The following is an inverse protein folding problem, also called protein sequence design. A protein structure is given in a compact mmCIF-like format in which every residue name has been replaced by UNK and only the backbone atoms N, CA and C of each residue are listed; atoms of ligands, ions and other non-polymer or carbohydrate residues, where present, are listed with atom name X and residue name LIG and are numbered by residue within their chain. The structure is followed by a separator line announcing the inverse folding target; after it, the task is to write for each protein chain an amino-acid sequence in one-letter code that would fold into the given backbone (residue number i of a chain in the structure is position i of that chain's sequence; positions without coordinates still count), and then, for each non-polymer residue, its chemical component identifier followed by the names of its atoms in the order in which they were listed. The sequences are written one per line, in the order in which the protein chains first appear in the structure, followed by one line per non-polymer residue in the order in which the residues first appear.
data_IF_386493010561
#
_entry.id   IF_386493010561
#
_cell.length_a   1.000
_cell.length_b   1.000
_cell.length_c   1.000
_cell.angle_alpha   90.00
_cell.angle_beta   90.00
_cell.angle_gamma   90.00
#
_symmetry.space_group_name_H-M   'P 1'
#
loop_
_entity.id
_entity.type
_entity.pdbx_description
1 polymer ?
#
# COMPACT_ATOMS: atom_id res chain seq x y z
N UNK A 1 -53.29 4.19 -82.76
CA UNK A 1 -54.25 3.91 -83.47
C UNK A 1 -53.55 2.81 -84.70
N UNK A 2 -53.93 1.39 -85.14
CA UNK A 2 -53.04 0.66 -85.89
C UNK A 2 -53.35 1.05 -87.22
N UNK A 3 -52.63 1.88 -87.44
CA UNK A 3 -52.23 2.09 -89.53
C UNK A 3 -51.79 0.83 -89.78
N UNK A 4 -53.05 0.48 -90.27
CA UNK A 4 -52.54 -1.54 -91.20
C UNK A 4 -51.54 -0.86 -92.28
N UNK A 5 -50.51 -1.62 -92.25
CA UNK A 5 -49.59 -1.69 -93.28
C UNK A 5 -50.38 -2.80 -94.00
N UNK A 6 -50.93 -2.09 -94.94
CA UNK A 6 -51.61 -2.94 -96.17
C UNK A 6 -50.55 -3.71 -96.81
N UNK A 7 -50.20 -5.24 -97.03
CA UNK A 7 -49.10 -5.80 -97.72
C UNK A 7 -49.08 -5.66 -98.92
N UNK A 8 -47.88 -5.67 -99.71
CA UNK A 8 -48.04 -5.71 -101.40
C UNK A 8 -49.08 -5.90 -101.87
N UNK A 9 -49.70 -7.18 -101.68
CA UNK A 9 -50.50 -8.32 -102.28
C UNK A 9 -52.32 -7.79 -102.30
N UNK A 10 -52.50 -6.97 -101.16
CA UNK A 10 -53.32 -6.38 -101.04
C UNK A 10 -54.04 -5.31 -101.64
N UNK A 11 -52.99 -4.23 -101.99
CA UNK A 11 -52.87 -3.13 -103.00
C UNK A 11 -53.05 -3.46 -104.36
N UNK A 12 -52.22 -4.62 -104.59
CA UNK A 12 -52.24 -5.78 -106.04
C UNK A 12 -53.49 -6.14 -106.46
N UNK A 13 -54.51 -6.94 -105.62
CA UNK A 13 -55.96 -7.19 -105.19
C UNK A 13 -56.85 -5.75 -105.78
N UNK A 14 -56.63 -5.14 -105.15
CA UNK A 14 -57.69 -3.67 -105.46
C UNK A 14 -57.53 -3.29 -106.49
N UNK A 15 -56.07 -2.86 -107.46
CA UNK A 15 -56.05 -2.54 -108.37
C UNK A 15 -56.40 -3.11 -109.36
N UNK A 16 -56.46 -4.71 -109.42
CA UNK A 16 -57.04 -5.76 -110.46
C UNK A 16 -58.76 -5.64 -110.56
N UNK A 17 -59.24 -5.25 -109.35
CA UNK A 17 -60.58 -5.53 -109.11
C UNK A 17 -61.36 -4.20 -109.81
N UNK A 18 -60.40 -2.73 -109.56
CA UNK A 18 -61.01 -1.47 -110.04
C UNK A 18 -60.79 -1.30 -111.70
N UNK A 19 -59.40 -2.17 -112.17
CA UNK A 19 -59.22 -2.59 -113.35
C UNK A 19 -60.06 -3.42 -114.55
N UNK A 20 -60.77 -4.29 -113.90
CA UNK A 20 -61.66 -5.37 -114.25
C UNK A 20 -63.16 -4.62 -114.60
N UNK A 21 -63.37 -3.99 -113.26
CA UNK A 21 -65.06 -3.57 -113.49
C UNK A 21 -64.59 -2.34 -114.69
N UNK A 22 -63.46 -1.81 -114.34
CA UNK A 22 -63.91 -0.46 -115.51
C UNK A 22 -63.63 -0.77 -117.30
N UNK A 23 -62.79 -2.15 -117.46
CA UNK A 23 -63.07 -2.60 -118.82
C UNK A 23 -64.08 -3.14 -119.57
N UNK A 24 -64.75 -3.98 -118.38
CA UNK A 24 -66.18 -4.09 -118.69
C UNK A 24 -67.86 -3.18 -119.14
N UNK A 25 -67.25 -1.80 -118.51
CA UNK A 25 -68.08 -0.45 -118.61
C UNK A 25 -67.33 0.07 -119.70
N UNK A 26 -66.07 0.00 -120.37
CA UNK A 26 -65.64 0.16 -121.76
C UNK A 26 -66.53 -0.42 -122.96
N UNK A 27 -66.34 -1.81 -122.98
CA UNK A 27 -66.82 -2.80 -123.50
C UNK A 27 -68.53 -2.78 -124.09
N UNK A 28 -68.99 -2.59 -123.27
CA UNK A 28 -70.40 -2.25 -123.23
C UNK A 28 -71.22 -1.34 -124.64
N UNK A 29 -70.60 -0.56 -124.53
CA UNK A 29 -70.63 1.02 -125.57
C UNK A 29 -70.76 0.93 -126.76
N UNK A 30 -70.78 -0.09 -127.65
CA UNK A 30 -70.19 0.01 -129.33
C UNK A 30 -71.61 -0.82 -130.24
N UNK A 31 -72.82 -0.31 -130.45
CA UNK A 31 -73.85 -0.52 -131.23
C UNK A 31 -73.16 -1.10 -132.65
N UNK A 32 -73.69 -1.94 -133.06
CA UNK A 32 -73.61 -2.87 -134.23
C UNK A 32 -74.57 -2.51 -135.22
N UNK A 33 -74.06 -2.40 -136.93
CA UNK A 33 -75.04 -2.22 -137.53
C UNK A 33 -74.18 -1.79 -139.12
N UNK A 34 -74.53 -2.71 -140.11
CA UNK A 34 -73.66 -2.92 -141.33
C UNK A 34 -74.05 -1.84 -142.22
N UNK A 35 -73.50 -1.02 -143.49
CA UNK A 35 -73.12 -2.14 -144.65
C UNK A 35 -72.49 -0.91 -145.84
N UNK A 36 -71.35 -1.49 -146.29
CA UNK A 36 -70.05 -1.20 -147.50
C UNK A 36 -70.62 0.10 -148.14
N UNK A 37 -69.55 1.35 -147.74
CA UNK A 37 -68.87 2.14 -149.10
C UNK A 37 -68.09 3.23 -148.83
N UNK A 38 -67.07 2.98 -149.36
CA UNK A 38 -65.86 4.34 -149.00
C UNK A 38 -64.58 4.61 -147.84
N UNK A 39 -63.68 4.03 -148.65
CA UNK A 39 -62.28 5.23 -148.34
C UNK A 39 -61.45 4.37 -147.08
N UNK A 40 -60.38 4.92 -147.29
CA UNK A 40 -59.36 4.53 -145.96
C UNK A 40 -59.34 5.46 -144.98
N UNK A 41 -60.39 6.59 -144.75
CA UNK A 41 -60.57 7.45 -143.43
C UNK A 41 -60.77 7.18 -142.47
N UNK A 42 -61.90 6.41 -142.32
CA UNK A 42 -62.09 5.09 -141.17
C UNK A 42 -61.48 4.89 -140.13
N UNK A 43 -60.26 3.72 -140.98
CA UNK A 43 -59.31 2.90 -139.98
C UNK A 43 -58.30 3.72 -139.60
N UNK A 44 -58.34 4.87 -140.60
CA UNK A 44 -57.43 6.31 -139.73
C UNK A 44 -58.38 6.57 -138.79
N UNK A 45 -58.93 6.97 -138.57
CA UNK A 45 -59.99 7.76 -137.51
C UNK A 45 -60.21 6.80 -136.27
N UNK A 46 -60.15 5.60 -136.13
CA UNK A 46 -60.26 4.70 -135.19
C UNK A 46 -58.49 5.09 -134.78
N UNK A 47 -57.63 4.69 -135.54
CA UNK A 47 -56.39 4.57 -135.52
C UNK A 47 -55.68 6.04 -134.89
N UNK A 48 -56.34 7.05 -135.47
CA UNK A 48 -56.38 8.45 -134.19
C UNK A 48 -56.94 8.43 -132.77
N UNK A 49 -57.72 7.88 -132.73
CA UNK A 49 -58.53 7.76 -131.18
C UNK A 49 -58.40 6.64 -130.68
N UNK A 50 -57.69 5.49 -130.80
CA UNK A 50 -56.83 4.60 -130.18
C UNK A 50 -55.92 5.37 -129.96
N UNK A 51 -54.71 5.92 -130.71
CA UNK A 51 -53.55 7.10 -130.30
C UNK A 51 -54.03 8.29 -129.76
N UNK A 52 -55.09 8.35 -129.74
CA UNK A 52 -55.68 9.75 -128.64
C UNK A 52 -55.50 9.59 -127.30
N UNK A 53 -56.48 8.67 -127.19
CA UNK A 53 -56.47 7.50 -126.11
C UNK A 53 -55.12 6.84 -125.34
N UNK A 54 -54.16 6.69 -126.51
CA UNK A 54 -52.82 5.90 -125.69
C UNK A 54 -52.45 7.09 -125.45
N UNK A 55 -52.59 8.31 -125.76
CA UNK A 55 -51.70 9.56 -125.72
C UNK A 55 -52.19 10.46 -124.11
N UNK A 56 -53.23 10.22 -124.06
CA UNK A 56 -54.34 10.15 -122.67
C UNK A 56 -53.97 9.63 -121.70
N UNK A 57 -54.06 8.46 -121.92
CA UNK A 57 -53.66 7.12 -120.86
C UNK A 57 -52.20 7.56 -120.32
N UNK A 58 -50.98 7.67 -121.13
CA UNK A 58 -49.61 8.27 -121.13
C UNK A 58 -49.55 9.04 -119.90
N UNK A 59 -50.56 10.28 -120.58
CA UNK A 59 -50.54 11.22 -119.84
C UNK A 59 -51.07 11.17 -118.20
N UNK A 60 -52.18 9.98 -118.24
CA UNK A 60 -52.45 9.82 -116.79
C UNK A 60 -51.56 8.99 -116.13
N UNK A 61 -50.86 8.09 -116.93
CA UNK A 61 -50.03 7.31 -116.12
C UNK A 61 -48.61 8.39 -115.71
N UNK A 62 -48.93 9.04 -116.21
CA UNK A 62 -47.18 10.32 -116.43
C UNK A 62 -47.80 11.44 -114.99
N UNK A 63 -48.83 11.80 -115.39
CA UNK A 63 -49.55 12.31 -113.93
C UNK A 63 -49.63 11.70 -112.46
N UNK A 64 -49.55 10.41 -112.59
CA UNK A 64 -49.85 9.50 -111.12
C UNK A 64 -47.97 9.28 -111.32
N UNK A 65 -47.06 9.08 -112.02
CA UNK A 65 -45.80 8.79 -111.94
C UNK A 65 -44.95 9.89 -111.04
N UNK A 66 -45.51 11.48 -111.92
CA UNK A 66 -45.27 12.31 -110.94
C UNK A 66 -45.70 12.78 -109.52
N UNK A 67 -47.02 12.39 -109.25
CA UNK A 67 -47.45 12.56 -108.34
C UNK A 67 -46.71 11.28 -107.24
N UNK A 68 -46.58 10.28 -107.36
CA UNK A 68 -46.10 9.20 -106.69
C UNK A 68 -44.85 10.29 -106.58
N UNK A 69 -43.77 10.19 -107.73
CA UNK A 69 -42.36 11.03 -107.47
C UNK A 69 -42.65 11.99 -106.21
N UNK A 70 -43.48 12.62 -106.06
CA UNK A 70 -43.24 13.80 -105.59
C UNK A 70 -44.14 13.79 -103.99
N UNK A 71 -44.78 12.31 -103.63
CA UNK A 71 -45.39 11.92 -102.50
C UNK A 71 -43.94 11.22 -102.01
N UNK A 72 -43.23 10.56 -102.83
CA UNK A 72 -42.42 9.73 -101.91
C UNK A 72 -40.96 10.79 -101.57
N UNK A 73 -40.94 11.65 -102.76
CA UNK A 73 -39.99 13.18 -102.23
C UNK A 73 -40.28 13.48 -101.10
N UNK A 74 -41.43 13.55 -100.53
CA UNK A 74 -42.01 13.83 -99.66
C UNK A 74 -41.93 13.55 -98.39
N UNK A 75 -42.05 12.10 -98.51
CA UNK A 75 -42.11 10.37 -97.64
C UNK A 75 -40.34 10.57 -97.35
N UNK A 76 -39.24 11.17 -98.18
CA UNK A 76 -38.32 10.86 -97.51
C UNK A 76 -37.64 12.21 -96.53
N UNK A 77 -38.37 13.39 -97.22
CA UNK A 77 -38.19 14.61 -96.57
C UNK A 77 -38.86 14.72 -95.36
N UNK A 78 -39.68 13.73 -94.35
CA UNK A 78 -40.67 13.57 -93.39
C UNK A 78 -39.51 12.50 -92.56
N UNK A 79 -38.62 11.19 -93.31
CA UNK A 79 -38.10 10.39 -92.88
C UNK A 79 -36.77 11.09 -92.29
N UNK A 80 -36.09 11.74 -93.56
CA UNK A 80 -34.82 12.70 -93.15
C UNK A 80 -35.27 13.71 -91.96
N UNK A 81 -36.44 14.37 -91.98
CA UNK A 81 -36.51 15.65 -90.80
C UNK A 81 -36.40 14.62 -89.33
N UNK A 82 -37.32 13.10 -89.28
CA UNK A 82 -37.77 12.49 -87.84
C UNK A 82 -35.70 11.96 -87.85
N UNK A 83 -35.31 11.38 -88.38
CA UNK A 83 -33.88 10.91 -88.29
C UNK A 83 -33.00 12.17 -88.06
N UNK A 84 -33.09 13.74 -88.28
CA UNK A 84 -32.53 14.74 -87.75
C UNK A 84 -33.33 14.84 -86.12
N UNK A 85 -34.56 15.28 -86.10
CA UNK A 85 -35.35 15.50 -84.69
C UNK A 85 -34.69 13.74 -83.71
N UNK A 86 -34.57 12.95 -83.89
CA UNK A 86 -34.19 11.64 -83.30
C UNK A 86 -32.41 11.88 -82.96
N UNK A 87 -31.73 12.68 -83.79
CA UNK A 87 -30.24 12.61 -83.46
C UNK A 87 -30.17 13.81 -82.79
N UNK A 88 -31.02 14.84 -83.26
CA UNK A 88 -30.81 15.86 -81.86
C UNK A 88 -31.46 15.73 -80.51
N UNK A 89 -32.45 15.20 -80.50
CA UNK A 89 -33.09 14.70 -78.84
C UNK A 89 -31.26 13.50 -78.57
N UNK A 90 -30.95 13.10 -79.29
CA UNK A 90 -29.57 11.98 -78.70
C UNK A 90 -29.10 12.76 -78.73
N UNK A 91 -28.51 14.08 -78.68
CA UNK A 91 -27.86 14.61 -78.51
C UNK A 91 -27.94 15.76 -77.43
N UNK A 92 -29.14 15.87 -77.38
CA UNK A 92 -29.59 16.97 -76.04
C UNK A 92 -29.53 16.02 -74.73
N UNK A 93 -30.18 14.93 -75.09
CA UNK A 93 -30.01 13.76 -73.97
C UNK A 93 -28.26 13.72 -73.00
N UNK A 94 -27.08 13.77 -74.27
CA UNK A 94 -25.88 13.07 -73.93
C UNK A 94 -25.30 14.72 -73.62
N UNK A 95 -25.80 15.96 -74.08
CA UNK A 95 -25.35 17.07 -73.28
C UNK A 95 -25.95 17.13 -71.91
N UNK A 96 -27.12 16.64 -71.30
CA UNK A 96 -27.77 16.77 -70.38
C UNK A 96 -26.92 15.78 -69.37
N UNK A 97 -26.54 14.75 -69.59
CA UNK A 97 -26.10 13.63 -69.03
C UNK A 97 -24.21 14.23 -69.04
N UNK A 98 -23.64 14.68 -69.68
CA UNK A 98 -22.57 15.34 -69.11
C UNK A 98 -22.55 16.73 -68.84
N UNK A 99 -23.46 17.22 -68.77
CA UNK A 99 -23.62 18.59 -67.91
C UNK A 99 -23.93 18.09 -66.14
N UNK A 100 -24.51 17.33 -66.06
CA UNK A 100 -25.03 16.87 -64.46
C UNK A 100 -23.54 15.87 -64.23
N UNK A 101 -22.78 15.27 -65.29
CA UNK A 101 -21.94 14.68 -64.69
C UNK A 101 -20.45 15.53 -63.87
N UNK A 102 -20.92 16.96 -64.77
CA UNK A 102 -19.91 18.10 -64.52
C UNK A 102 -20.08 18.96 -63.30
N UNK A 103 -21.77 19.15 -63.22
CA UNK A 103 -22.12 19.55 -61.91
C UNK A 103 -21.92 18.19 -61.11
N UNK A 104 -21.77 17.02 -60.83
CA UNK A 104 -21.65 15.53 -59.78
C UNK A 104 -19.75 15.95 -59.75
N UNK A 105 -19.21 15.99 -61.09
CA UNK A 105 -18.16 16.24 -60.47
C UNK A 105 -17.50 17.89 -59.65
N UNK A 106 -18.03 18.99 -59.87
CA UNK A 106 -18.03 19.87 -59.10
C UNK A 106 -18.60 19.84 -57.93
N UNK A 107 -19.36 19.05 -57.36
CA UNK A 107 -20.31 18.97 -56.37
C UNK A 107 -19.21 18.06 -55.24
N UNK A 108 -18.72 16.90 -56.00
CA UNK A 108 -17.87 15.82 -55.23
C UNK A 108 -16.40 16.59 -54.82
N UNK A 109 -15.93 17.36 -56.07
CA UNK A 109 -14.83 18.44 -55.67
C UNK A 109 -14.88 19.42 -54.25
N UNK A 110 -16.16 20.14 -54.19
CA UNK A 110 -16.20 21.28 -53.36
C UNK A 110 -16.38 20.06 -51.96
N UNK A 111 -17.21 19.18 -52.04
CA UNK A 111 -17.36 18.56 -50.53
C UNK A 111 -16.00 18.01 -50.05
N UNK A 112 -15.60 17.52 -51.04
CA UNK A 112 -13.66 17.06 -50.46
C UNK A 112 -12.97 17.84 -49.98
N UNK A 113 -13.04 19.30 -50.74
CA UNK A 113 -12.41 20.23 -49.98
C UNK A 113 -13.22 20.72 -48.66
N UNK A 114 -14.51 20.87 -48.74
CA UNK A 114 -15.09 21.30 -47.17
C UNK A 114 -14.78 20.24 -46.37
N UNK A 115 -14.58 19.16 -46.41
CA UNK A 115 -14.29 18.34 -45.53
C UNK A 115 -12.86 17.96 -45.07
N UNK A 116 -11.81 18.42 -46.00
CA UNK A 116 -10.72 18.78 -45.92
C UNK A 116 -10.42 19.97 -44.96
N UNK A 117 -10.39 20.92 -45.34
CA UNK A 117 -11.05 22.43 -44.61
C UNK A 117 -11.61 21.95 -43.41
N UNK A 118 -12.47 21.17 -42.99
CA UNK A 118 -12.94 20.89 -41.34
C UNK A 118 -12.14 20.59 -41.01
N UNK A 119 -10.97 19.04 -41.20
CA UNK A 119 -10.15 18.53 -40.46
C UNK A 119 -9.32 19.52 -40.66
N UNK A 120 -8.32 20.02 -41.01
CA UNK A 120 -7.39 21.17 -41.27
C UNK A 120 -7.29 21.83 -39.94
N UNK A 121 -9.03 22.65 -39.85
CA UNK A 121 -9.09 23.00 -39.04
C UNK A 121 -9.50 22.80 -37.25
N UNK A 122 -9.69 21.77 -37.28
CA UNK A 122 -9.57 20.59 -36.13
C UNK A 122 -8.51 20.22 -35.60
N UNK A 123 -7.41 20.02 -36.70
CA UNK A 123 -5.97 19.72 -36.46
C UNK A 123 -5.24 21.11 -35.53
N UNK A 124 -5.81 22.31 -36.42
CA UNK A 124 -5.31 23.79 -36.14
C UNK A 124 -5.77 23.92 -35.01
N UNK A 125 -6.93 23.86 -34.39
CA UNK A 125 -7.51 24.15 -33.07
C UNK A 125 -6.74 22.66 -32.14
N UNK A 126 -6.60 22.19 -32.25
CA UNK A 126 -5.78 20.95 -31.00
C UNK A 126 -4.52 21.36 -31.46
N UNK A 127 -3.72 21.92 -32.27
CA UNK A 127 -2.26 22.14 -31.90
C UNK A 127 -2.21 23.64 -31.46
N UNK A 128 -2.68 24.58 -31.61
CA UNK A 128 -2.96 25.41 -30.59
C UNK A 128 -3.27 25.64 -29.63
N UNK A 129 -4.18 24.66 -28.90
CA UNK A 129 -4.13 24.45 -27.36
C UNK A 129 -3.19 23.58 -26.97
N UNK A 130 -2.48 22.49 -27.30
CA UNK A 130 -1.28 21.80 -27.37
C UNK A 130 -0.09 22.80 -27.21
N UNK A 131 0.28 24.18 -27.79
CA UNK A 131 0.96 25.12 -28.35
C UNK A 131 0.71 26.26 -26.72
N UNK A 132 -0.62 25.94 -26.57
CA UNK A 132 -0.99 26.92 -25.26
C UNK A 132 -0.78 25.88 -23.93
N UNK A 133 -0.89 25.32 -23.71
CA UNK A 133 -0.82 24.12 -22.73
C UNK A 133 0.79 23.90 -22.46
N UNK A 134 1.73 23.78 -23.52
CA UNK A 134 3.30 23.74 -23.59
C UNK A 134 4.03 25.22 -22.98
N UNK A 135 3.13 26.29 -23.73
CA UNK A 135 3.66 27.99 -23.15
C UNK A 135 3.28 28.07 -21.67
N UNK A 136 2.37 27.59 -21.04
CA UNK A 136 1.80 28.08 -19.54
C UNK A 136 2.64 27.15 -19.15
N UNK A 137 3.12 25.59 -19.06
CA UNK A 137 4.33 24.91 -18.08
C UNK A 137 5.53 25.44 -18.68
N UNK A 138 5.68 26.00 -19.93
CA UNK A 138 7.12 26.65 -19.78
C UNK A 138 7.19 28.11 -18.88
N UNK A 139 6.31 29.07 -18.91
CA UNK A 139 6.45 30.01 -17.98
C UNK A 139 6.43 29.64 -16.73
N UNK A 140 5.43 28.11 -16.11
CA UNK A 140 5.51 28.53 -14.84
C UNK A 140 7.14 27.49 -14.39
N UNK A 141 7.69 26.90 -15.58
CA UNK A 141 9.10 25.80 -15.05
C UNK A 141 9.93 27.87 -15.31
N UNK A 142 10.16 28.14 -16.07
CA UNK A 142 10.91 29.50 -15.86
C UNK A 142 10.47 30.67 -14.82
N UNK A 143 9.41 30.72 -14.26
CA UNK A 143 9.41 31.30 -12.85
C UNK A 143 9.45 30.54 -11.67
N UNK A 144 9.38 29.34 -12.13
CA UNK A 144 10.53 28.44 -10.81
C UNK A 144 11.77 28.60 -11.25
N UNK A 145 12.51 28.85 -12.20
CA UNK A 145 13.81 28.68 -11.95
C UNK A 145 14.21 30.02 -12.12
N UNK A 146 13.33 31.33 -12.08
CA UNK A 146 13.74 32.22 -11.43
C UNK A 146 13.72 32.71 -9.96
N UNK A 147 12.76 32.19 -9.38
CA UNK A 147 12.41 31.91 -7.99
C UNK A 147 13.71 31.21 -7.35
N UNK A 148 14.36 30.03 -8.08
CA UNK A 148 15.41 29.43 -7.71
C UNK A 148 16.56 29.91 -7.87
N UNK A 149 17.05 30.89 -8.66
CA UNK A 149 18.19 31.39 -9.26
C UNK A 149 19.02 32.16 -7.98
N UNK A 150 18.58 33.05 -7.00
CA UNK A 150 18.42 33.04 -5.98
C UNK A 150 20.02 32.32 -5.13
N UNK A 151 19.58 30.51 -4.82
CA UNK A 151 20.00 30.06 -4.47
C UNK A 151 21.18 29.54 -5.20
N UNK A 152 20.81 29.67 -6.61
CA UNK A 152 21.75 29.11 -7.40
C UNK A 152 23.12 30.14 -7.43
N UNK A 153 23.06 31.65 -7.47
CA UNK A 153 23.61 32.37 -7.36
C UNK A 153 25.00 32.51 -5.88
N UNK A 154 23.57 32.04 -4.58
CA UNK A 154 24.57 31.89 -3.36
C UNK A 154 25.60 30.62 -3.48
N UNK A 155 25.32 29.66 -3.94
CA UNK A 155 26.07 28.31 -4.58
C UNK A 155 27.21 28.42 -5.14
N UNK A 156 26.59 29.50 -6.13
CA UNK A 156 27.87 29.96 -7.05
C UNK A 156 29.19 30.45 -6.57
N UNK A 157 28.67 31.33 -5.47
CA UNK A 157 29.69 32.22 -4.41
C UNK A 157 29.96 31.63 -3.64
N UNK A 158 29.67 30.49 -2.81
CA UNK A 158 30.22 29.13 -1.99
C UNK A 158 30.82 28.22 -2.61
N UNK A 159 30.94 28.23 -3.98
CA UNK A 159 32.07 27.54 -4.83
C UNK A 159 33.38 28.62 -5.27
N UNK A 160 33.13 29.84 -5.11
CA UNK A 160 33.83 30.64 -5.60
C UNK A 160 34.70 31.10 -4.21
N UNK A 161 34.57 30.48 -3.44
CA UNK A 161 35.18 30.79 -1.76
C UNK A 161 35.52 29.96 -0.85
N UNK A 162 35.65 28.48 -2.02
CA UNK A 162 35.88 27.09 -1.69
C UNK A 162 36.80 26.26 -2.36
N UNK A 163 37.15 25.61 -1.71
CA UNK A 163 37.79 24.29 -2.40
C UNK A 163 37.00 23.74 -3.47
N UNK A 164 35.94 23.87 -3.53
CA UNK A 164 35.28 22.84 -4.44
C UNK A 164 35.23 23.76 -5.88
N UNK A 165 34.85 23.09 -7.30
CA UNK A 165 34.78 23.65 -8.29
C UNK A 165 33.53 23.65 -9.05
N UNK A 166 32.73 22.77 -8.18
CA UNK A 166 31.72 22.69 -8.65
C UNK A 166 30.56 22.63 -7.70
N UNK A 167 29.20 23.27 -7.62
CA UNK A 167 28.48 23.22 -6.80
C UNK A 167 27.47 22.14 -6.57
N UNK A 168 27.44 21.01 -6.90
CA UNK A 168 27.27 19.98 -6.98
C UNK A 168 28.21 18.86 -5.79
N UNK A 169 29.45 19.04 -6.14
CA UNK A 169 30.67 18.83 -4.83
C UNK A 169 30.25 19.30 -3.39
N UNK A 170 29.96 20.61 -3.32
CA UNK A 170 29.25 21.30 -2.07
C UNK A 170 28.21 20.34 -1.26
N UNK A 171 27.05 20.26 -2.28
CA UNK A 171 26.35 19.39 -1.85
C UNK A 171 26.22 18.29 -1.53
N UNK A 172 27.39 17.28 -2.27
CA UNK A 172 27.70 16.20 -1.59
C UNK A 172 28.26 16.35 -0.40
N UNK A 173 29.47 16.81 -0.14
CA UNK A 173 29.92 17.11 1.21
C UNK A 173 28.70 17.59 2.22
N UNK A 174 28.10 18.32 1.57
CA UNK A 174 26.87 18.93 3.37
C UNK A 174 26.15 17.39 3.02
N UNK A 175 25.29 16.84 2.20
CA UNK A 175 24.93 15.23 3.00
C UNK A 175 25.54 14.75 3.93
N UNK A 176 26.76 14.35 2.95
CA UNK A 176 27.68 13.37 3.88
C UNK A 176 27.52 14.14 5.60
N UNK A 177 28.30 15.24 5.38
CA UNK A 177 28.15 15.64 6.59
C UNK A 177 27.07 15.78 7.42
N UNK A 178 25.73 16.02 7.15
CA UNK A 178 24.87 15.85 7.73
C UNK A 178 24.51 14.38 8.13
N UNK A 179 24.77 13.55 7.20
CA UNK A 179 24.75 11.91 7.56
C UNK A 179 25.54 11.69 8.27
N UNK A 180 26.74 11.91 8.86
CA UNK A 180 27.90 11.78 9.70
C UNK A 180 27.28 12.65 10.69
N UNK A 181 26.95 13.36 10.98
CA UNK A 181 26.44 14.45 12.28
C UNK A 181 25.76 13.59 12.77
N UNK A 182 24.44 13.32 11.98
CA UNK A 182 23.14 12.13 12.38
C UNK A 182 24.10 11.07 13.48
N UNK A 183 24.51 10.05 12.43
CA UNK A 183 25.28 8.96 12.73
C UNK A 183 26.01 9.76 14.62
N UNK A 184 26.91 10.58 14.77
CA UNK A 184 27.70 11.05 16.07
C UNK A 184 26.76 11.51 16.74
N UNK A 185 25.41 12.10 16.38
CA UNK A 185 24.65 12.11 17.27
C UNK A 185 24.23 11.26 17.78
N UNK A 186 23.34 9.80 17.70
CA UNK A 186 23.04 8.97 17.65
C UNK A 186 24.20 7.89 18.45
N UNK A 187 25.38 8.18 17.98
CA UNK A 187 26.42 7.33 18.46
C UNK A 187 26.79 7.90 20.09
N UNK A 188 27.01 9.28 19.68
CA UNK A 188 26.66 10.07 21.29
C UNK A 188 25.50 9.41 22.18
N UNK A 189 24.62 9.52 22.29
CA UNK A 189 23.34 9.63 22.62
C UNK A 189 23.54 8.13 23.39
N UNK A 190 23.45 7.25 22.53
CA UNK A 190 23.57 5.66 23.06
C UNK A 190 24.93 5.17 23.67
N UNK A 191 26.25 6.19 23.68
CA UNK A 191 27.02 6.31 24.82
C UNK A 191 26.68 6.56 25.70
N UNK A 192 25.51 7.79 25.89
CA UNK A 192 25.64 8.76 27.34
C UNK A 192 24.41 7.52 27.61
N UNK A 193 23.60 7.08 26.87
CA UNK A 193 22.73 6.06 27.92
C UNK A 193 22.95 4.77 28.46
N UNK A 194 24.54 4.52 27.89
CA UNK A 194 24.87 2.82 28.45
C UNK A 194 25.41 3.81 29.53
N UNK A 195 26.30 5.11 29.83
CA UNK A 195 26.50 5.63 30.82
C UNK A 195 25.76 5.97 32.09
N UNK A 196 24.58 6.21 31.53
CA UNK A 196 23.41 6.50 32.91
C UNK A 196 23.00 4.99 33.08
N UNK A 197 22.71 3.42 32.51
CA UNK A 197 22.37 2.52 33.12
C UNK A 197 23.57 2.14 33.96
N UNK A 198 25.05 2.50 33.33
CA UNK A 198 25.68 1.85 34.24
C UNK A 198 25.89 2.65 35.57
N UNK A 199 25.85 4.08 35.77
CA UNK A 199 25.72 4.79 36.93
C UNK A 199 24.12 4.16 38.10
N UNK A 200 23.18 4.08 37.11
CA UNK A 200 21.92 3.78 38.11
C UNK A 200 22.34 2.34 38.68
N UNK A 201 23.03 1.21 37.67
CA UNK A 201 23.44 0.13 38.51
C UNK A 201 24.48 0.18 39.61
N UNK A 202 25.22 1.30 39.04
CA UNK A 202 26.05 1.22 40.82
C UNK A 202 25.62 1.92 41.60
N UNK A 203 24.97 2.74 41.63
CA UNK A 203 24.19 3.65 42.95
C UNK A 203 22.69 2.68 43.48
N UNK A 204 22.40 1.61 42.74
CA UNK A 204 21.55 0.02 43.24
C UNK A 204 22.55 -0.71 44.06
N UNK A 205 23.92 -0.99 43.63
CA UNK A 205 24.42 -2.32 43.78
C UNK A 205 24.99 -1.72 45.29
N UNK A 206 25.46 0.09 45.73
CA UNK A 206 25.85 0.37 46.28
C UNK A 206 24.59 0.58 47.48
N UNK A 207 23.44 1.65 47.45
CA UNK A 207 22.12 1.21 48.41
C UNK A 207 22.30 -0.62 48.68
N UNK A 208 22.32 -1.27 47.82
CA UNK A 208 22.09 -2.84 48.06
C UNK A 208 23.19 -3.00 49.23
N UNK A 209 24.32 -2.92 49.48
CA UNK A 209 25.66 -2.91 49.65
C UNK A 209 25.29 -2.14 51.56
N UNK A 210 25.10 -0.98 51.40
CA UNK A 210 25.46 0.17 52.15
C UNK A 210 23.81 -0.93 53.27
N UNK A 211 22.69 -1.26 52.81
CA UNK A 211 21.99 -2.16 53.75
C UNK A 211 22.53 -3.50 54.03
N UNK A 212 23.25 -4.17 53.56
CA UNK A 212 23.91 -5.18 54.38
C UNK A 212 24.73 -4.91 55.20
N UNK A 213 25.85 -3.74 55.06
CA UNK A 213 26.64 -3.19 56.24
C UNK A 213 25.81 -2.49 57.33
N UNK A 214 24.83 -1.82 56.90
CA UNK A 214 24.11 -2.10 58.20
C UNK A 214 23.07 -3.39 59.01
N UNK A 215 22.88 -3.93 58.07
CA UNK A 215 22.34 -5.08 58.62
C UNK A 215 23.63 -5.99 59.81
N UNK A 216 24.46 -5.93 59.36
CA UNK A 216 25.91 -6.63 59.79
C UNK A 216 26.33 -5.72 61.13
N UNK A 217 26.33 -4.72 60.91
CA UNK A 217 26.49 -3.88 62.12
C UNK A 217 25.20 -3.70 63.12
N UNK A 218 23.96 -4.30 62.81
CA UNK A 218 22.91 -4.07 64.17
C UNK A 218 22.85 -5.66 64.71
N UNK A 219 23.55 -6.72 64.01
CA UNK A 219 24.32 -7.89 64.00
C UNK A 219 25.08 -7.65 65.19
N UNK A 220 26.23 -7.24 64.43
CA UNK A 220 27.52 -7.31 65.93
C UNK A 220 27.27 -6.38 67.07
N UNK A 221 26.38 -5.40 66.93
CA UNK A 221 25.65 -4.75 67.84
C UNK A 221 24.76 -5.72 69.09
N UNK A 222 24.26 -6.50 68.12
CA UNK A 222 23.17 -7.61 69.38
C UNK A 222 24.39 -8.43 69.98
N UNK A 223 25.30 -9.41 69.08
CA UNK A 223 26.28 -10.23 69.49
C UNK A 223 27.35 -9.51 70.93
N UNK A 224 27.64 -8.21 70.44
CA UNK A 224 28.37 -7.50 71.61
C UNK A 224 27.37 -7.34 73.19
N UNK A 225 25.95 -6.74 72.81
CA UNK A 225 25.64 -6.73 73.86
C UNK A 225 25.38 -8.34 74.58
N UNK A 226 25.25 -9.45 73.53
CA UNK A 226 25.18 -10.57 74.92
C UNK A 226 26.05 -11.23 75.40
N UNK A 227 27.22 -10.62 74.67
CA UNK A 227 28.60 -11.21 75.28
C UNK A 227 29.02 -10.12 76.16
N UNK A 228 28.65 -9.00 76.29
CA UNK A 228 28.83 -8.10 77.52
C UNK A 228 27.75 -8.51 78.85
N UNK A 229 26.70 -9.22 78.18
CA UNK A 229 25.63 -9.40 79.53
C UNK A 229 26.08 -10.86 80.09
N UNK A 230 26.93 -12.14 79.16
CA UNK A 230 27.58 -12.96 79.94
C UNK A 230 28.95 -13.03 80.36
N UNK A 231 29.89 -11.69 80.16
CA UNK A 231 30.81 -11.23 80.69
C UNK A 231 30.68 -10.38 82.27
N UNK A 232 29.00 -10.08 82.38
CA UNK A 232 28.72 -9.50 83.18
C UNK A 232 28.39 -10.53 84.38
N UNK A 233 27.50 -11.66 83.59
CA UNK A 233 27.14 -12.89 84.25
C UNK A 233 28.37 -13.42 85.28
N UNK A 234 29.31 -14.04 84.18
CA UNK A 234 30.71 -14.63 84.94
C UNK A 234 31.09 -13.57 85.48
N UNK A 235 31.45 -12.59 85.87
CA UNK A 235 31.80 -11.86 86.83
C UNK A 235 30.90 -11.58 88.27
N UNK A 236 29.99 -11.72 88.46
CA UNK A 236 28.63 -12.08 89.21
C UNK A 236 29.06 -13.03 90.23
N UNK A 237 29.41 -14.56 89.12
CA UNK A 237 29.16 -15.87 89.72
C UNK A 237 30.47 -15.79 90.24
N UNK A 238 31.55 -15.19 89.62
CA UNK A 238 33.05 -15.59 89.96
C UNK A 238 33.62 -14.73 91.47
N UNK A 239 32.19 -13.65 92.13
CA UNK A 239 32.74 -12.85 92.87
C UNK A 239 31.67 -13.89 94.39
N UNK A 240 30.56 -15.15 93.72
CA UNK A 240 29.88 -15.18 94.57
C UNK A 240 30.49 -16.51 94.75
N UNK A 241 31.52 -17.35 93.80
CA UNK A 241 32.38 -18.21 94.05
C UNK A 241 33.36 -18.20 94.82
N UNK A 242 33.93 -16.56 94.89
CA UNK A 242 35.00 -16.44 96.13
C UNK A 242 34.77 -16.36 97.54
N UNK A 243 33.47 -15.71 97.19
CA UNK A 243 32.86 -15.77 98.84
C UNK A 243 32.61 -17.29 99.36
N UNK A 244 31.93 -17.77 98.81
CA UNK A 244 31.65 -19.03 99.06
C UNK A 244 32.86 -20.05 99.49
N UNK A 245 34.02 -19.81 98.65
CA UNK A 245 35.54 -20.35 98.54
C UNK A 245 36.07 -20.12 100.10
N UNK A 246 35.90 -18.35 100.17
CA UNK A 246 36.58 -17.86 101.43
C UNK A 246 35.78 -18.40 102.70
N UNK A 247 34.03 -18.61 102.59
CA UNK A 247 33.97 -19.20 103.72
C UNK A 247 34.06 -20.73 104.23
N UNK A 248 34.35 -21.24 103.29
CA UNK A 248 34.33 -22.45 103.27
C UNK A 248 36.17 -22.35 104.10
N UNK A 249 36.74 -22.05 103.41
CA UNK A 249 37.94 -21.62 104.24
C UNK A 249 38.25 -21.60 105.49
N UNK A 250 37.26 -20.25 106.20
CA UNK A 250 37.18 -19.78 106.96
C UNK A 250 37.10 -20.85 108.15
N UNK A 251 35.36 -22.07 107.71
CA UNK A 251 35.03 -22.54 108.34
C UNK A 251 35.92 -23.75 108.72
N UNK A 252 36.90 -24.25 107.59
CA UNK A 252 37.55 -25.11 107.55
C UNK A 252 38.91 -25.07 108.95
N UNK A 253 38.94 -23.92 108.87
CA UNK A 253 40.02 -22.85 109.63
C UNK A 253 40.03 -23.00 110.91
N UNK A 254 38.75 -23.02 111.41
CA UNK A 254 38.05 -22.75 112.69
C UNK A 254 38.03 -24.40 113.20
N UNK A 255 37.16 -25.38 111.89
CA UNK A 255 37.13 -26.62 112.48
C UNK A 255 38.44 -27.30 112.86
N UNK A 256 39.57 -26.65 112.17
CA UNK A 256 41.01 -27.10 112.30
C UNK A 256 41.59 -26.62 113.49
N UNK A 257 40.83 -25.29 113.87
CA UNK A 257 41.43 -24.84 114.94
C UNK A 257 40.95 -25.24 116.30
N UNK A 258 39.52 -26.00 116.74
CA UNK A 258 38.56 -26.56 117.61
C UNK A 258 39.49 -27.98 117.79
N UNK A 259 39.43 -28.62 116.68
CA UNK A 259 39.95 -29.47 117.04
C UNK A 259 41.22 -30.33 117.21
N UNK A 260 42.26 -28.79 117.38
CA UNK A 260 43.26 -29.07 117.49
C UNK A 260 43.39 -28.46 119.26
N UNK A 261 42.57 -27.48 119.69
CA UNK A 261 42.24 -27.32 120.56
C UNK A 261 42.10 -28.29 121.76
N UNK A 262 41.14 -28.78 121.24
CA UNK A 262 40.15 -29.92 121.49
C UNK A 262 41.21 -30.84 121.93
N UNK A 263 41.88 -31.53 121.03
CA UNK A 263 42.95 -32.24 121.11
C UNK A 263 44.56 -32.60 121.98
N UNK A 264 44.63 -30.91 122.04
CA UNK A 264 45.44 -30.43 122.76
C UNK A 264 44.89 -30.73 124.66
N UNK A 265 43.83 -30.11 125.06
CA UNK A 265 43.04 -29.83 126.18
C UNK A 265 43.15 -31.76 126.26
N UNK A 266 42.01 -32.56 125.35
CA UNK A 266 42.91 -33.86 125.78
C UNK A 266 44.07 -34.64 126.13
N UNK A 267 45.19 -34.29 125.42
CA UNK A 267 46.14 -34.69 126.05
C UNK A 267 46.50 -34.34 127.05
N UNK A 268 46.45 -32.99 127.90
CA UNK A 268 46.37 -32.72 129.23
C UNK A 268 45.82 -33.50 130.09
N UNK A 269 44.26 -33.81 129.38
CA UNK A 269 43.96 -34.67 130.78
C UNK A 269 43.92 -36.20 130.90
N UNK A 270 44.80 -36.81 129.43
CA UNK A 270 45.15 -37.85 129.64
C UNK A 270 46.55 -38.29 130.26
N UNK A 271 47.28 -37.27 130.30
CA UNK A 271 48.58 -37.21 131.32
C UNK A 271 48.03 -37.08 132.59
N UNK A 272 47.66 -36.36 132.91
CA UNK A 272 46.97 -36.40 134.80
C UNK A 272 46.05 -37.75 134.91
N UNK A 273 44.82 -38.49 134.00
CA UNK A 273 45.06 -39.51 134.60
C UNK A 273 45.97 -40.49 134.52
N UNK A 274 46.69 -40.50 133.98
CA UNK A 274 48.08 -41.45 134.10
C UNK A 274 47.30 -42.90 132.71
N UNK A 275 46.29 -42.65 132.29
CA UNK A 275 45.65 -43.82 131.21
C UNK A 275 45.89 -43.07 129.72
N UNK A 276 46.71 -44.19 129.06
CA UNK A 276 46.62 -43.66 127.72
C UNK A 276 45.55 -44.60 127.14
N UNK A 277 44.34 -43.70 127.10
CA UNK A 277 42.93 -43.91 126.35
C UNK A 277 43.50 -44.04 125.14
N UNK A 278 43.15 -45.10 124.48
CA UNK A 278 43.21 -45.94 123.05
C UNK A 278 42.46 -44.64 122.14
N UNK A 279 42.50 -43.20 122.36
CA UNK A 279 41.72 -42.65 121.12
C UNK A 279 42.02 -42.04 119.76
N UNK A 280 41.71 -42.03 118.88
CA UNK A 280 41.95 -41.72 117.48
C UNK A 280 41.96 -40.30 117.46
N UNK A 281 43.78 -40.01 117.24
CA UNK A 281 43.88 -38.40 116.62
C UNK A 281 42.90 -37.77 115.86
N UNK A 282 42.27 -38.39 115.35
CA UNK A 282 41.04 -37.57 114.23
C UNK A 282 39.65 -37.90 114.95
N UNK A 283 39.20 -38.45 115.88
CA UNK A 283 38.22 -38.12 116.71
C UNK A 283 38.01 -37.69 117.92
N UNK A 284 37.32 -36.42 117.21
CA UNK A 284 37.42 -35.19 118.21
C UNK A 284 36.15 -35.44 119.04
N UNK A 285 35.07 -35.68 118.89
CA UNK A 285 33.87 -36.06 119.57
C UNK A 285 34.53 -37.13 121.06
N UNK A 286 34.74 -37.73 120.84
CA UNK A 286 35.31 -38.67 121.55
C UNK A 286 36.50 -37.94 122.59
N UNK A 287 37.78 -37.22 121.95
CA UNK A 287 38.41 -36.30 123.20
C UNK A 287 37.63 -35.61 123.18
N UNK A 288 36.35 -34.66 123.50
CA UNK A 288 35.76 -33.74 124.15
C UNK A 288 35.06 -34.53 124.92
N UNK A 289 34.02 -36.19 124.95
CA UNK A 289 33.48 -36.54 126.22
C UNK A 289 34.31 -37.08 126.93
N UNK A 290 35.70 -37.20 126.76
CA UNK A 290 36.56 -37.43 128.09
C UNK A 290 37.00 -36.73 128.88
N UNK A 291 37.50 -34.88 127.66
CA UNK A 291 37.10 -34.06 128.38
C UNK A 291 36.17 -33.52 129.62
N UNK A 292 34.96 -33.74 128.51
CA UNK A 292 33.85 -33.38 129.65
C UNK A 292 33.82 -34.08 131.03
N UNK A 293 34.03 -35.81 130.74
CA UNK A 293 33.41 -36.50 131.76
C UNK A 293 34.75 -36.24 133.33
N UNK A 294 35.97 -36.06 132.65
CA UNK A 294 36.81 -35.41 133.89
C UNK A 294 37.07 -34.08 134.34
N UNK A 295 35.87 -32.89 133.40
CA UNK A 295 35.69 -31.85 134.22
C UNK A 295 34.87 -32.27 134.88
N UNK A 296 33.51 -33.09 134.58
CA UNK A 296 32.32 -33.14 135.81
C UNK A 296 32.96 -33.83 136.96
N UNK A 297 33.97 -35.14 136.61
CA UNK A 297 34.55 -35.87 138.15
C UNK A 297 35.16 -35.24 138.77
N UNK A 298 36.03 -34.01 138.70
CA UNK A 298 36.48 -32.88 138.88
C UNK A 298 35.54 -31.59 140.20
N UNK A 299 34.54 -31.50 139.28
CA UNK A 299 33.21 -30.76 139.71
C UNK A 299 32.52 -31.75 140.65
N UNK A 300 32.48 -32.64 140.61
CA UNK A 300 31.68 -33.45 141.65
C UNK A 300 32.91 -33.71 142.75
N UNK A 301 33.61 -34.17 142.79
CA UNK A 301 34.90 -34.11 143.69
C UNK A 301 34.97 -32.87 144.44
N UNK A 302 35.11 -31.42 144.11
CA UNK A 302 35.35 -30.15 144.22
C UNK A 302 34.15 -29.83 144.66
N UNK A 303 32.43 -29.92 144.72
CA UNK A 303 31.39 -30.20 145.08
C UNK A 303 31.48 -30.65 146.43
N UNK A 304 32.05 -31.96 146.64
CA UNK A 304 31.85 -33.31 148.08
C UNK A 304 32.91 -32.47 148.37
N UNK A 305 34.33 -31.96 148.18
CA UNK A 305 34.79 -31.34 149.51
C UNK A 305 34.49 -29.97 149.99
N UNK A 306 33.75 -29.30 148.88
CA UNK A 306 32.80 -27.99 149.50
C UNK A 306 31.61 -27.98 150.68
N UNK A 307 30.83 -29.40 150.37
CA UNK A 307 29.97 -29.82 151.36
C UNK A 307 31.03 -30.53 152.46
N UNK A 308 31.76 -31.27 152.30
CA UNK A 308 32.92 -31.35 153.62
C UNK A 308 33.37 -30.33 154.21
N UNK A 309 33.53 -29.00 154.06
CA UNK A 309 34.03 -27.92 154.19
C UNK A 309 33.15 -27.18 155.33
N UNK A 310 32.04 -26.84 153.99
CA UNK A 310 30.56 -26.94 154.94
C UNK A 310 30.17 -27.16 156.27
N UNK A 311 30.30 -28.71 156.12
CA UNK A 311 30.08 -29.15 157.18
C UNK A 311 31.13 -29.62 158.24
N UNK A 312 32.08 -28.79 158.30
CA UNK A 312 33.22 -28.67 159.19
C UNK A 312 32.80 -26.99 159.76
N UNK A 313 31.97 -26.24 159.21
CA UNK A 313 31.80 -24.62 159.65
C UNK A 313 30.49 -25.01 160.53
N UNK A 314 29.63 -25.86 160.56
CA UNK A 314 28.61 -25.92 161.40
C UNK A 314 28.54 -27.51 162.45
N UNK A 315 30.20 -27.16 162.80
CA UNK A 315 30.39 -27.75 164.55
C UNK A 315 30.74 -26.20 165.48
#
# INVERSE_FOLDING_TARGET
MSLGIMEEDELAEYFRLQYGERLLQLLQKFPNIEEQSGSSIRLLEKKKEAKIMHTAMEQKKETFRRRMETLNLRWEELGTKEAQLKAHIQKFEQFIQENDQKRIRALKKANKERELKRQRVRELAKVKQEMGALRLQHQRLSTRMQEFSVFNKYLEKVVEHSEFEEIHEVISRYKTLISMHHDLMQSAQEGQEKIERAKARLARYMEEKDDEILQHNNELARLQMRFDRARSDVIVWESRWAHIQNTAAKKTLLLGTIKMAALNLFQIVSKQLKETAAVSLEDTHKQLDMIQQFIQDLSDIWTEVRRKEQQQVRV
#
